data_IF_407847003524
#
_entry.id   IF_407847003524
#
_cell.length_a   1.000
_cell.length_b   1.000
_cell.length_c   1.000
_cell.angle_alpha   90.00
_cell.angle_beta   90.00
_cell.angle_gamma   90.00
#
_symmetry.space_group_name_H-M   'P 1'
#
loop_
_entity.id
_entity.type
_entity.pdbx_description
1 polymer ?
#
# COMPACT_ATOMS: atom_id res chain seq x y z
N UNK A 1 21.43 44.70 -48.74
CA UNK A 1 20.28 44.95 -47.07
C UNK A 1 19.23 43.85 -47.35
N UNK A 2 19.06 42.71 -47.08
CA UNK A 2 17.96 41.68 -46.70
C UNK A 2 17.63 41.84 -45.12
N UNK A 3 16.96 42.03 -45.02
CA UNK A 3 16.00 41.83 -43.25
C UNK A 3 15.86 40.54 -43.34
N UNK A 4 16.46 40.03 -42.48
CA UNK A 4 16.20 38.39 -41.76
C UNK A 4 15.05 38.71 -40.80
N UNK A 5 13.93 38.62 -41.28
CA UNK A 5 12.56 38.65 -40.45
C UNK A 5 12.93 36.84 -39.41
N UNK A 6 13.27 37.27 -38.09
CA UNK A 6 13.17 36.00 -37.48
C UNK A 6 11.62 35.79 -36.59
N UNK A 7 11.22 34.91 -37.19
CA UNK A 7 10.16 34.79 -36.43
C UNK A 7 10.19 34.34 -35.04
N UNK A 8 9.99 34.43 -33.80
CA UNK A 8 9.74 33.86 -33.25
C UNK A 8 8.47 33.89 -32.90
N UNK A 9 8.20 32.40 -33.15
CA UNK A 9 7.24 30.89 -32.47
C UNK A 9 7.18 31.25 -31.51
N UNK A 10 5.70 32.62 -30.70
CA UNK A 10 4.92 32.31 -29.61
C UNK A 10 4.95 30.83 -29.11
N UNK A 11 5.89 30.13 -28.18
CA UNK A 11 5.13 28.68 -27.63
C UNK A 11 4.06 28.62 -27.08
N UNK A 12 2.90 28.87 -27.48
CA UNK A 12 1.10 28.67 -26.46
C UNK A 12 1.60 27.98 -25.35
N UNK A 13 1.57 28.40 -24.15
CA UNK A 13 1.23 27.54 -22.98
C UNK A 13 0.72 26.30 -23.65
N UNK A 14 1.47 25.45 -22.77
CA UNK A 14 0.75 23.90 -23.32
C UNK A 14 -0.58 24.21 -22.10
N UNK A 15 -1.47 23.04 -22.71
CA UNK A 15 -3.06 23.33 -21.56
C UNK A 15 -2.18 22.01 -20.94
N UNK A 16 -2.84 22.26 -19.66
CA UNK A 16 -2.74 20.59 -18.93
C UNK A 16 -3.71 19.85 -18.84
N UNK A 17 -3.48 19.38 -20.37
CA UNK A 17 -4.19 18.41 -20.41
C UNK A 17 -3.25 16.62 -21.20
N UNK A 18 -3.44 15.41 -20.70
CA UNK A 18 -2.87 14.14 -21.09
C UNK A 18 -3.97 13.32 -21.70
N UNK A 19 -3.49 12.50 -22.45
CA UNK A 19 -4.57 11.28 -22.64
C UNK A 19 -3.33 10.17 -22.48
N UNK A 20 -4.11 8.90 -22.31
CA UNK A 20 -3.71 7.91 -22.27
C UNK A 20 -2.90 7.26 -23.77
N UNK A 21 -1.97 5.99 -23.92
CA UNK A 21 -1.39 6.12 -25.02
C UNK A 21 -2.24 6.01 -26.30
N UNK A 22 -3.55 4.67 -26.18
CA UNK A 22 -4.39 4.77 -27.04
C UNK A 22 -5.31 6.09 -27.18
N UNK A 23 -5.45 6.64 -26.62
CA UNK A 23 -6.22 8.15 -26.77
C UNK A 23 -7.14 8.10 -25.95
N UNK A 24 -7.85 6.76 -25.28
CA UNK A 24 -9.11 6.39 -24.37
C UNK A 24 -9.23 7.67 -23.45
N UNK A 25 -8.75 7.48 -22.66
CA UNK A 25 -8.40 8.12 -21.43
C UNK A 25 -7.78 9.32 -21.35
N UNK A 26 -8.46 10.12 -20.93
CA UNK A 26 -8.02 11.68 -20.95
C UNK A 26 -7.93 12.27 -19.16
N UNK A 27 -7.04 13.26 -19.07
CA UNK A 27 -7.22 13.68 -17.58
C UNK A 27 -6.82 15.34 -18.22
N UNK A 28 -8.00 16.47 -17.63
CA UNK A 28 -7.35 17.84 -17.78
C UNK A 28 -6.97 18.24 -16.15
N UNK A 29 -6.36 19.40 -15.92
CA UNK A 29 -6.02 20.04 -15.06
C UNK A 29 -6.29 21.64 -15.25
N UNK A 30 -6.84 22.02 -13.96
CA UNK A 30 -7.08 23.52 -13.98
C UNK A 30 -7.24 23.71 -12.64
N UNK A 31 -6.73 25.30 -12.79
CA UNK A 31 -6.62 26.09 -11.82
C UNK A 31 -7.49 27.37 -11.71
N UNK A 32 -8.69 27.27 -10.38
CA UNK A 32 -9.84 28.40 -10.22
C UNK A 32 -9.55 29.14 -8.70
N UNK A 33 -9.38 30.01 -9.10
CA UNK A 33 -9.51 30.75 -7.66
C UNK A 33 -10.02 30.83 -7.11
N UNK A 34 -11.19 29.88 -6.68
CA UNK A 34 -11.82 30.14 -5.49
C UNK A 34 -11.89 28.34 -4.88
N UNK A 35 -12.07 27.18 -5.87
CA UNK A 35 -11.77 25.91 -5.87
C UNK A 35 -10.40 25.33 -5.78
N UNK A 36 -9.49 26.89 -6.27
CA UNK A 36 -8.00 25.90 -6.02
C UNK A 36 -7.59 25.16 -7.38
N UNK A 37 -6.79 23.86 -7.38
CA UNK A 37 -6.39 23.00 -8.60
C UNK A 37 -7.58 22.30 -8.08
N UNK A 38 -8.09 21.56 -9.79
CA UNK A 38 -8.84 20.97 -10.02
C UNK A 38 -8.70 19.64 -10.79
N UNK A 39 -8.85 18.27 -11.10
CA UNK A 39 -8.62 17.42 -12.16
C UNK A 39 -10.15 16.53 -12.53
N UNK A 40 -9.97 16.31 -13.70
CA UNK A 40 -11.55 15.72 -14.07
C UNK A 40 -10.84 15.10 -15.05
N UNK A 41 -11.26 13.88 -15.38
CA UNK A 41 -11.14 12.01 -15.67
C UNK A 41 -12.39 11.93 -16.81
N UNK A 42 -12.30 11.83 -18.49
CA UNK A 42 -12.70 10.70 -19.17
C UNK A 42 -12.41 9.62 -19.99
N UNK A 43 -13.52 8.71 -20.10
CA UNK A 43 -13.05 7.76 -21.06
C UNK A 43 -14.43 7.67 -22.03
N UNK A 44 -13.57 7.37 -23.22
CA UNK A 44 -14.05 7.68 -24.29
C UNK A 44 -14.96 8.41 -25.04
N UNK A 45 -14.16 9.61 -24.49
CA UNK A 45 -15.10 11.12 -24.13
C UNK A 45 -16.28 11.23 -23.22
N UNK A 46 -16.49 10.00 -22.27
CA UNK A 46 -17.97 10.33 -21.48
C UNK A 46 -16.90 10.73 -20.23
N UNK A 47 -17.75 12.00 -19.19
CA UNK A 47 -16.97 12.20 -18.06
C UNK A 47 -17.43 10.66 -17.12
N UNK A 48 -15.94 10.70 -16.25
CA UNK A 48 -16.21 9.42 -15.41
C UNK A 48 -15.75 9.99 -13.94
N UNK A 49 -14.87 11.00 -14.02
CA UNK A 49 -14.63 12.16 -12.63
C UNK A 49 -14.88 13.52 -12.87
N UNK A 50 -15.96 14.07 -12.36
CA UNK A 50 -16.24 15.31 -12.66
C UNK A 50 -14.42 16.28 -12.30
N UNK A 51 -14.90 17.37 -12.57
CA UNK A 51 -13.80 18.55 -11.51
C UNK A 51 -13.64 18.23 -10.19
N UNK A 52 -12.83 17.45 -9.65
CA UNK A 52 -12.44 17.50 -8.60
C UNK A 52 -11.49 17.81 -7.68
N UNK A 53 -11.57 18.27 -6.83
CA UNK A 53 -10.34 18.77 -5.91
C UNK A 53 -9.00 17.96 -5.43
N UNK A 54 -8.14 18.44 -5.93
CA UNK A 54 -6.53 18.46 -5.13
C UNK A 54 -5.62 19.32 -4.36
N UNK A 55 -4.95 18.69 -3.69
CA UNK A 55 -3.92 19.76 -2.99
C UNK A 55 -3.40 18.74 -0.92
N UNK A 56 -3.11 19.08 -0.50
CA UNK A 56 -2.54 18.97 1.00
C UNK A 56 -2.56 20.16 1.48
N UNK A 57 -2.84 19.90 3.08
CA UNK A 57 -3.40 21.20 3.93
C UNK A 57 -1.90 20.68 5.12
N UNK A 58 -1.04 21.76 4.98
CA UNK A 58 0.11 21.52 5.70
C UNK A 58 0.33 22.83 6.59
N UNK A 59 0.47 23.01 7.89
CA UNK A 59 0.55 23.77 8.76
C UNK A 59 -0.79 25.41 8.60
N UNK A 60 -2.01 24.61 8.05
CA UNK A 60 -3.13 25.51 8.19
C UNK A 60 -3.28 26.50 7.05
N UNK A 61 -2.32 25.87 5.81
CA UNK A 61 -2.16 26.27 4.58
C UNK A 61 -2.83 25.99 3.98
N UNK A 62 -4.41 26.99 2.73
CA UNK A 62 -5.39 26.04 2.20
C UNK A 62 -4.58 26.91 0.93
N UNK A 63 -5.03 25.73 -0.53
CA UNK A 63 -4.50 25.64 -1.74
C UNK A 63 -5.15 26.53 -2.44
N UNK A 64 -6.31 27.56 -2.05
CA UNK A 64 -7.43 28.58 -2.46
C UNK A 64 -6.19 29.32 -2.95
N UNK A 65 -6.60 30.04 -4.39
CA UNK A 65 -6.08 30.90 -5.30
C UNK A 65 -4.48 30.35 -5.30
N UNK A 66 -4.20 29.27 -5.50
CA UNK A 66 -3.03 28.47 -6.31
C UNK A 66 -3.07 28.64 -7.99
N UNK A 67 -1.99 28.73 -8.89
CA UNK A 67 -2.32 29.00 -9.75
C UNK A 67 -0.77 27.98 -10.28
N UNK A 68 -1.45 27.67 -11.77
CA UNK A 68 -0.48 26.71 -12.09
C UNK A 68 0.29 27.55 -13.35
N UNK A 69 1.62 27.14 -13.07
CA UNK A 69 2.63 28.44 -13.25
C UNK A 69 3.56 27.66 -14.27
N UNK A 70 3.75 26.30 -14.42
CA UNK A 70 4.46 25.21 -15.97
C UNK A 70 3.68 24.47 -15.73
N UNK A 71 3.95 23.50 -17.37
CA UNK A 71 3.00 22.52 -17.67
C UNK A 71 4.36 21.63 -18.41
N UNK A 72 4.88 20.17 -18.42
CA UNK A 72 5.47 19.77 -19.27
C UNK A 72 4.77 18.14 -19.40
N UNK A 73 5.09 17.69 -20.40
CA UNK A 73 4.91 16.46 -21.26
C UNK A 73 5.96 15.84 -21.44
N UNK A 74 6.15 14.27 -20.98
CA UNK A 74 6.75 13.19 -21.36
C UNK A 74 5.87 11.81 -21.75
N UNK A 75 6.66 11.00 -22.07
CA UNK A 75 6.04 9.50 -22.30
C UNK A 75 7.22 8.28 -22.52
N UNK A 76 6.49 7.19 -21.89
CA UNK A 76 7.17 6.06 -21.86
C UNK A 76 7.02 4.87 -22.08
N UNK A 77 7.79 3.90 -22.38
CA UNK A 77 7.22 2.37 -23.18
C UNK A 77 8.52 1.79 -22.98
N UNK A 78 8.07 0.71 -22.31
CA UNK A 78 9.10 -0.02 -21.71
C UNK A 78 8.88 -1.57 -21.24
N UNK A 79 9.71 -2.50 -21.29
CA UNK A 79 9.02 -3.63 -20.36
C UNK A 79 10.13 -4.33 -19.41
N UNK A 80 9.46 -4.84 -18.55
CA UNK A 80 10.07 -5.23 -17.76
C UNK A 80 9.68 -6.91 -17.52
N UNK A 81 10.33 -7.84 -16.04
CA UNK A 81 10.11 -9.00 -16.03
C UNK A 81 9.61 -9.49 -14.77
N UNK A 82 8.77 -9.66 -14.39
CA UNK A 82 8.42 -10.22 -12.83
C UNK A 82 9.19 -11.90 -12.64
N UNK A 83 9.68 -12.28 -11.44
CA UNK A 83 10.43 -13.47 -11.04
C UNK A 83 8.88 -14.12 -10.78
N UNK A 84 8.08 -13.63 -10.02
CA UNK A 84 6.21 -14.71 -10.43
C UNK A 84 5.34 -13.90 -10.51
N UNK A 85 4.34 -14.31 -10.15
CA UNK A 85 3.16 -13.71 -10.63
C UNK A 85 2.26 -14.46 -11.47
N UNK A 86 1.36 -13.86 -12.19
CA UNK A 86 0.12 -14.28 -12.83
C UNK A 86 0.85 -13.73 -14.76
N UNK A 87 1.66 -12.67 -14.26
CA UNK A 87 1.77 -12.68 -15.91
C UNK A 87 3.41 -12.35 -15.21
N UNK A 88 4.71 -12.90 -16.34
CA UNK A 88 5.57 -12.79 -16.76
C UNK A 88 6.18 -11.28 -16.86
N UNK A 89 5.93 -10.63 -18.01
CA UNK A 89 6.07 -9.69 -18.78
C UNK A 89 5.69 -8.27 -18.34
N UNK A 90 5.90 -7.58 -17.89
CA UNK A 90 4.98 -6.22 -17.98
C UNK A 90 5.63 -5.11 -18.70
N UNK A 91 4.22 -4.53 -19.45
CA UNK A 91 4.38 -2.98 -20.37
C UNK A 91 4.13 -1.98 -19.13
N UNK A 92 5.39 -1.15 -18.99
CA UNK A 92 5.06 0.30 -18.71
C UNK A 92 5.09 0.95 -19.25
N UNK A 93 3.66 1.55 -20.28
CA UNK A 93 3.71 2.20 -21.41
C UNK A 93 2.35 3.62 -20.88
N UNK A 94 3.24 4.89 -20.76
CA UNK A 94 2.30 6.42 -20.34
C UNK A 94 2.73 7.21 -20.77
N UNK A 95 1.64 7.97 -20.79
CA UNK A 95 1.88 9.40 -20.91
C UNK A 95 1.86 9.90 -19.72
N UNK A 96 3.23 11.07 -19.54
CA UNK A 96 3.32 11.67 -18.06
C UNK A 96 3.12 13.31 -18.48
N UNK A 97 2.29 13.49 -17.67
CA UNK A 97 2.29 15.20 -17.38
C UNK A 97 2.34 15.74 -16.10
N UNK A 98 3.63 17.08 -15.64
CA UNK A 98 4.49 17.03 -14.98
C UNK A 98 3.20 18.76 -15.19
N UNK A 99 2.40 19.53 -13.86
CA UNK A 99 2.36 20.26 -13.67
C UNK A 99 2.41 21.24 -12.32
N UNK A 100 3.09 22.39 -12.33
CA UNK A 100 3.56 23.06 -11.70
C UNK A 100 2.65 24.18 -10.98
N UNK A 101 2.05 23.83 -9.40
CA UNK A 101 1.28 24.60 -8.76
C UNK A 101 1.80 25.55 -8.19
N UNK A 102 1.36 27.00 -7.69
CA UNK A 102 2.02 27.72 -6.51
C UNK A 102 0.82 28.47 -6.06
N UNK A 103 0.98 28.56 -4.50
CA UNK A 103 0.43 29.69 -3.91
C UNK A 103 0.92 31.08 -4.44
N UNK A 104 -0.02 32.32 -4.90
CA UNK A 104 0.30 33.73 -4.76
C UNK A 104 1.24 34.78 -3.89
N UNK A 105 1.11 34.44 -3.00
CA UNK A 105 1.95 34.44 -1.03
C UNK A 105 3.28 33.59 -1.09
N UNK A 106 3.90 32.99 -2.08
CA UNK A 106 4.78 31.37 -2.61
C UNK A 106 4.85 30.47 -0.66
N UNK A 107 3.83 30.62 -0.17
CA UNK A 107 4.01 29.59 1.23
C UNK A 107 3.45 28.49 0.69
N UNK A 108 2.89 27.93 -0.89
CA UNK A 108 3.84 26.58 -0.96
C UNK A 108 3.51 26.37 -2.33
N UNK A 109 4.39 25.69 -2.49
CA UNK A 109 4.24 24.76 -4.50
C UNK A 109 4.62 23.69 -4.12
N UNK A 110 3.94 23.06 -4.82
CA UNK A 110 4.41 21.60 -5.51
C UNK A 110 4.14 21.39 -7.13
N UNK A 111 4.27 20.16 -7.77
CA UNK A 111 4.68 19.50 -8.50
C UNK A 111 2.97 18.69 -8.57
N UNK A 112 2.09 18.46 -9.61
CA UNK A 112 1.38 17.54 -9.84
C UNK A 112 1.70 16.88 -11.16
N UNK A 113 2.22 15.34 -10.51
CA UNK A 113 2.59 14.58 -11.45
C UNK A 113 1.33 13.55 -11.99
N UNK A 114 1.35 14.08 -13.03
CA UNK A 114 -0.25 12.70 -13.73
C UNK A 114 0.84 11.59 -14.81
N UNK A 115 0.26 10.16 -14.48
CA UNK A 115 0.75 9.69 -15.72
C UNK A 115 -0.63 8.95 -16.15
N UNK A 116 -1.10 8.69 -17.18
CA UNK A 116 -2.23 8.33 -18.14
C UNK A 116 -1.59 6.78 -18.41
N UNK A 117 -2.45 5.62 -18.31
CA UNK A 117 -2.25 4.20 -18.99
C UNK A 117 -3.41 4.08 -19.89
N UNK A 118 -3.10 3.17 -20.73
CA UNK A 118 -4.47 2.10 -21.35
C UNK A 118 -5.08 1.57 -20.53
N UNK A 119 -5.06 1.63 -19.19
CA UNK A 119 -5.71 0.83 -17.87
C UNK A 119 -6.39 1.28 -17.08
N UNK A 120 -6.04 2.89 -17.24
CA UNK A 120 -6.26 3.68 -15.87
C UNK A 120 -5.07 5.08 -15.93
N UNK A 121 -5.61 5.46 -14.53
CA UNK A 121 -4.41 7.08 -13.95
C UNK A 121 -4.21 6.58 -13.02
N UNK A 122 -2.63 7.21 -12.99
CA UNK A 122 -2.23 8.06 -11.58
C UNK A 122 -2.10 9.10 -11.14
N UNK A 123 -1.76 9.91 -10.29
CA UNK A 123 -1.45 11.46 -9.68
C UNK A 123 -0.74 11.71 -8.71
N UNK A 124 0.29 11.95 -8.30
CA UNK A 124 0.73 12.17 -7.21
C UNK A 124 1.45 13.47 -6.68
N UNK A 125 1.84 14.08 -5.76
CA UNK A 125 1.69 15.25 -5.00
C UNK A 125 4.15 15.32 -5.22
N UNK A 126 4.61 16.37 -5.75
CA UNK A 126 5.93 16.54 -5.40
C UNK A 126 6.37 17.74 -4.72
N UNK A 127 6.34 17.27 -3.78
CA UNK A 127 6.74 18.62 -2.79
C UNK A 127 8.58 19.11 -2.77
N UNK A 128 8.60 20.45 -2.93
CA UNK A 128 10.33 21.02 -2.87
C UNK A 128 10.35 22.23 -1.89
N UNK A 129 9.95 22.29 -0.93
CA UNK A 129 9.66 23.35 0.09
C UNK A 129 11.18 23.31 1.02
N UNK A 130 11.51 24.28 1.75
CA UNK A 130 12.64 24.39 2.02
C UNK A 130 12.89 23.84 3.70
N UNK A 131 11.58 23.37 4.17
CA UNK A 131 11.50 22.93 5.95
C UNK A 131 10.45 21.80 5.98
N UNK A 132 10.42 21.02 7.20
CA UNK A 132 9.81 19.75 6.91
C UNK A 132 8.92 20.04 7.02
N UNK A 133 7.43 19.43 6.90
CA UNK A 133 6.46 19.83 6.75
C UNK A 133 5.31 18.70 7.81
N UNK A 134 4.40 19.31 8.78
CA UNK A 134 3.23 18.78 9.27
C UNK A 134 2.20 18.41 8.12
N UNK A 135 1.70 17.28 7.82
CA UNK A 135 0.62 17.91 6.79
C UNK A 135 -0.99 16.86 7.93
N UNK A 136 -1.82 17.80 7.47
CA UNK A 136 -2.92 17.71 8.20
C UNK A 136 -4.40 17.55 7.78
N UNK A 137 -4.00 17.21 6.38
CA UNK A 137 -5.12 17.00 5.50
C UNK A 137 -4.29 16.38 4.16
N UNK A 138 -5.34 15.50 3.41
CA UNK A 138 -4.94 15.86 1.98
C UNK A 138 -6.38 15.86 0.78
N UNK A 139 -6.56 16.95 0.12
CA UNK A 139 -8.00 17.61 -0.27
C UNK A 139 -8.28 16.66 -1.76
N UNK A 140 -7.93 15.64 -2.04
CA UNK A 140 -7.67 14.80 -3.18
C UNK A 140 -9.24 14.69 -3.15
N UNK A 141 -10.44 14.66 -4.21
CA UNK A 141 -11.65 14.29 -4.47
C UNK A 141 -11.86 13.34 -5.44
N UNK A 142 -13.05 12.57 -5.14
CA UNK A 142 -13.13 11.91 -6.07
C UNK A 142 -14.79 12.00 -6.78
N UNK A 143 -14.97 12.95 -7.73
CA UNK A 143 -16.50 13.24 -7.77
C UNK A 143 -17.03 12.11 -8.90
N UNK A 144 -17.87 11.13 -8.79
CA UNK A 144 -18.03 10.50 -9.69
C UNK A 144 -18.93 10.86 -10.53
N UNK A 145 -19.12 11.17 -12.04
CA UNK A 145 -20.39 11.47 -13.16
C UNK A 145 -21.52 10.88 -12.46
N UNK A 146 -21.72 9.66 -12.36
CA UNK A 146 -23.16 9.01 -12.38
C UNK A 146 -22.96 8.08 -10.84
N UNK A 147 -22.65 9.01 -9.95
CA UNK A 147 -22.55 8.05 -8.74
C UNK A 147 -24.46 7.62 -8.08
N UNK A 148 -25.39 7.38 -8.84
CA UNK A 148 -26.69 7.26 -8.86
C UNK A 148 -26.83 5.69 -9.13
N UNK A 149 -25.90 5.70 -10.97
CA UNK A 149 -25.65 4.73 -11.61
C UNK A 149 -24.63 3.34 -11.27
N UNK A 150 -23.38 4.35 -10.52
CA UNK A 150 -22.38 4.05 -10.25
C UNK A 150 -22.72 2.76 -9.15
N UNK A 151 -22.08 1.22 -9.71
CA UNK A 151 -22.58 0.51 -8.18
C UNK A 151 -20.65 0.14 -7.65
N UNK A 152 -20.37 0.65 -6.39
CA UNK A 152 -19.34 -0.28 -5.67
C UNK A 152 -19.54 -1.45 -5.40
N UNK A 153 -18.50 -1.99 -4.72
CA UNK A 153 -17.68 -2.95 -3.86
C UNK A 153 -16.62 -2.40 -3.15
N UNK A 154 -16.63 -2.78 -1.91
CA UNK A 154 -15.95 -2.42 -1.18
C UNK A 154 -15.95 -2.37 0.50
N UNK A 155 -15.15 -2.52 1.28
CA UNK A 155 -15.07 -2.75 2.90
C UNK A 155 -15.37 -1.12 3.23
N UNK A 156 -16.02 -1.35 4.88
CA UNK A 156 -16.12 -0.09 5.24
C UNK A 156 -14.58 0.54 5.41
N UNK A 157 -14.63 2.15 5.70
CA UNK A 157 -13.34 2.70 5.69
C UNK A 157 -13.15 2.82 7.33
N UNK A 158 -11.18 2.03 7.78
CA UNK A 158 -10.74 1.40 8.52
C UNK A 158 -9.38 1.56 8.63
N UNK A 159 -8.69 2.44 9.40
CA UNK A 159 -7.70 2.59 10.15
C UNK A 159 -6.34 1.68 10.67
N UNK A 160 -7.83 0.17 10.92
CA UNK A 160 -6.62 -0.66 11.59
C UNK A 160 -6.55 -1.98 10.78
N UNK A 161 -7.78 -2.47 10.32
CA UNK A 161 -8.43 -3.46 9.34
C UNK A 161 -8.60 -3.90 8.41
N UNK A 162 -8.22 -4.56 7.64
CA UNK A 162 -9.04 -5.24 6.53
C UNK A 162 -10.15 -6.19 6.35
N UNK A 163 -10.38 -7.07 7.57
CA UNK A 163 -10.94 -7.89 7.57
C UNK A 163 -12.47 -8.17 8.10
N UNK A 164 -12.96 -7.36 7.23
CA UNK A 164 -14.26 -6.90 7.27
C UNK A 164 -15.04 -6.96 6.16
N UNK A 165 -16.76 -7.08 6.21
CA UNK A 165 -17.37 -7.79 5.11
C UNK A 165 -17.50 -6.60 3.69
N UNK A 166 -17.48 -7.07 2.41
CA UNK A 166 -18.03 -6.21 1.19
C UNK A 166 -19.09 -5.69 1.61
N UNK A 167 -19.35 -4.42 1.37
CA UNK A 167 -20.97 -3.90 1.01
C UNK A 167 -20.99 -3.80 -0.74
N UNK A 168 -22.18 -4.23 -1.03
CA UNK A 168 -22.26 -3.64 -2.50
C UNK A 168 -23.15 -2.63 -2.30
N UNK A 169 -23.27 -1.62 -3.33
CA UNK A 169 -23.83 -0.38 -3.10
C UNK A 169 -23.69 0.83 -3.81
N UNK A 170 -24.92 1.63 -4.25
CA UNK A 170 -24.75 2.55 -5.41
C UNK A 170 -23.45 3.53 -4.74
N UNK A 171 -22.61 4.73 -5.54
CA UNK A 171 -21.30 5.48 -4.90
C UNK A 171 -22.70 6.27 -4.32
N UNK A 172 -23.27 7.19 -4.51
CA UNK A 172 -23.98 7.88 -3.70
C UNK A 172 -24.75 7.57 -2.28
N UNK A 173 -24.51 6.33 -2.31
CA UNK A 173 -24.91 5.90 -0.70
C UNK A 173 -23.30 5.79 0.18
N UNK A 174 -22.09 5.72 -0.26
CA UNK A 174 -20.97 5.49 0.34
C UNK A 174 -20.33 6.54 0.84
N UNK A 175 -20.14 6.24 2.21
CA UNK A 175 -20.41 7.29 3.44
C UNK A 175 -18.63 6.79 3.97
N UNK A 176 -18.31 5.92 3.65
CA UNK A 176 -16.42 5.38 3.90
C UNK A 176 -16.29 4.34 3.07
N UNK A 177 -15.05 4.48 3.09
CA UNK A 177 -14.78 2.54 2.23
C UNK A 177 -13.35 2.97 2.20
N UNK A 178 -12.81 1.44 2.45
CA UNK A 178 -11.30 1.27 2.49
C UNK A 178 -10.99 0.96 0.88
N UNK A 179 -9.99 1.11 0.39
CA UNK A 179 -9.11 0.75 -0.68
C UNK A 179 -8.27 -0.55 -0.80
N UNK A 180 -8.76 -1.24 -2.31
CA UNK A 180 -8.88 -0.71 -3.50
C UNK A 180 -10.87 -0.74 -3.16
N UNK A 181 -11.07 0.46 -3.57
CA UNK A 181 -12.32 1.42 -3.82
C UNK A 181 -12.99 0.55 -5.28
N UNK A 182 -13.56 -0.46 -5.49
CA UNK A 182 -13.70 -0.82 -7.22
C UNK A 182 -15.31 -0.53 -7.16
N UNK A 183 -15.67 -0.11 -8.60
CA UNK A 183 -16.90 0.37 -9.25
C UNK A 183 -17.50 0.05 -10.68
N UNK A 184 -18.56 -0.32 -10.48
CA UNK A 184 -18.90 -0.52 -12.36
C UNK A 184 -19.88 1.11 -12.42
N UNK A 185 -19.48 1.52 -13.68
CA UNK A 185 -20.44 2.31 -14.02
C UNK A 185 -22.08 2.03 -14.47
N UNK A 186 -22.78 2.89 -14.61
CA UNK A 186 -24.11 2.44 -15.03
C UNK A 186 -23.99 1.80 -16.85
N UNK A 187 -23.08 2.22 -17.51
CA UNK A 187 -22.31 2.64 -19.29
C UNK A 187 -21.84 0.72 -19.24
N UNK A 188 -21.01 0.58 -18.35
CA UNK A 188 -20.36 -0.43 -17.87
C UNK A 188 -19.08 -0.57 -17.97
N UNK A 189 -18.47 0.57 -17.56
CA UNK A 189 -16.78 0.58 -17.81
C UNK A 189 -16.53 -0.07 -15.80
N UNK A 190 -15.49 -0.36 -15.51
CA UNK A 190 -14.74 -1.17 -14.31
C UNK A 190 -13.94 -0.48 -13.93
N UNK A 191 -13.74 -0.07 -12.84
CA UNK A 191 -12.70 0.68 -11.92
C UNK A 191 -12.63 0.30 -10.73
N UNK A 192 -11.20 0.96 -10.27
CA UNK A 192 -11.04 0.90 -9.10
C UNK A 192 -10.02 1.76 -8.50
N UNK A 193 -10.37 2.98 -7.55
CA UNK A 193 -9.70 3.93 -6.95
C UNK A 193 -8.98 3.06 -5.73
N UNK A 194 -7.46 3.20 -5.46
CA UNK A 194 -6.63 2.59 -5.02
C UNK A 194 -5.13 3.45 -5.10
N UNK A 195 -3.98 2.92 -4.36
CA UNK A 195 -2.46 3.79 -4.18
C UNK A 195 -1.70 3.06 -4.32
N UNK A 196 -0.70 3.44 -4.69
CA UNK A 196 0.86 2.48 -5.02
C UNK A 196 1.67 3.52 -4.96
N UNK A 197 3.04 2.84 -4.44
CA UNK A 197 4.35 3.37 -3.58
C UNK A 197 4.28 4.00 -2.58
N UNK A 198 2.84 3.38 -1.61
CA UNK A 198 2.83 3.67 -0.54
C UNK A 198 4.12 3.73 0.74
N UNK A 199 5.08 4.18 0.77
CA UNK A 199 6.29 4.57 1.57
C UNK A 199 6.09 6.09 2.14
N UNK A 200 6.49 5.85 3.70
CA UNK A 200 6.83 6.85 4.61
C UNK A 200 5.28 7.84 4.41
N UNK A 201 4.30 7.49 4.27
CA UNK A 201 3.10 7.94 4.21
C UNK A 201 2.27 7.38 4.71
N UNK A 202 0.73 8.18 5.52
CA UNK A 202 -0.38 6.96 5.86
C UNK A 202 -1.43 6.42 4.80
N UNK A 203 -1.80 5.65 4.95
CA UNK A 203 -3.30 5.06 3.94
C UNK A 203 -4.14 5.43 3.73
N UNK A 204 -4.55 5.52 2.57
CA UNK A 204 -6.00 6.23 1.97
C UNK A 204 -7.01 5.20 2.28
N UNK A 205 -7.99 6.14 2.86
CA UNK A 205 -9.18 5.37 2.72
C UNK A 205 -10.05 6.23 2.02
N UNK A 206 -11.17 6.04 1.58
CA UNK A 206 -12.15 7.20 0.85
C UNK A 206 -14.07 7.77 2.24
N UNK A 207 -13.47 8.94 2.43
CA UNK A 207 -15.08 9.09 3.06
C UNK A 207 -15.54 10.26 2.01
N UNK A 208 -16.58 10.14 2.98
CA UNK A 208 -18.01 11.34 2.55
C UNK A 208 -18.05 12.08 3.41
N UNK A 209 -17.82 13.95 2.65
CA UNK A 209 -17.28 14.95 3.40
C UNK A 209 -19.07 15.64 3.83
N UNK A 210 -18.97 17.03 4.39
CA UNK A 210 -20.36 17.40 4.92
C UNK A 210 -20.93 18.17 3.36
N UNK A 211 -20.53 18.18 2.11
CA UNK A 211 -20.55 18.66 1.30
C UNK A 211 -21.06 17.88 0.15
N UNK A 212 -21.21 16.25 0.80
CA UNK A 212 -21.78 15.19 -0.28
C UNK A 212 -20.41 14.53 -0.94
N UNK A 213 -19.26 14.50 -1.01
CA UNK A 213 -18.27 14.35 -1.71
C UNK A 213 -17.32 13.19 -1.39
N UNK A 214 -17.02 12.26 -1.78
CA UNK A 214 -15.95 11.28 -1.51
C UNK A 214 -14.76 11.87 -1.72
N UNK A 215 -13.95 12.07 -0.83
CA UNK A 215 -12.12 12.40 -0.54
C UNK A 215 -11.07 11.77 -0.05
N UNK A 216 -10.24 11.47 -0.38
CA UNK A 216 -8.98 10.94 0.28
C UNK A 216 -9.12 11.55 2.22
N UNK A 217 -9.65 10.71 3.01
CA UNK A 217 -8.84 10.50 4.18
C UNK A 217 -7.64 9.35 4.99
N UNK A 218 -6.74 10.41 5.21
CA UNK A 218 -5.65 9.73 5.51
C UNK A 218 -5.32 9.39 7.21
N UNK A 219 -5.01 7.97 7.74
CA UNK A 219 -5.26 7.51 8.74
C UNK A 219 -3.98 8.79 9.44
N UNK A 220 -4.72 8.83 10.82
CA UNK A 220 -3.87 10.10 11.81
C UNK A 220 -2.69 9.28 12.76
N UNK A 221 -1.96 10.22 12.68
CA UNK A 221 -0.86 10.00 14.26
C UNK A 221 -1.83 10.33 15.81
N UNK A 222 -1.37 10.24 17.30
CA UNK A 222 -1.71 10.50 17.94
C UNK A 222 -2.18 11.85 18.27
N UNK A 223 -1.35 12.93 17.69
CA UNK A 223 -1.43 14.17 17.93
C UNK A 223 -2.24 14.77 16.43
N UNK A 224 -3.14 14.33 15.65
CA UNK A 224 -4.26 14.48 14.74
C UNK A 224 -3.39 14.35 13.36
N UNK A 225 -1.89 15.11 13.48
CA UNK A 225 -1.22 15.09 12.22
C UNK A 225 -0.92 13.67 11.55
N UNK A 226 -1.01 14.01 9.80
CA UNK A 226 -1.24 12.54 9.25
C UNK A 226 -0.03 12.68 8.59
N UNK A 227 0.98 13.05 8.67
CA UNK A 227 2.31 13.12 8.24
C UNK A 227 3.14 13.92 8.68
N UNK A 228 4.56 13.61 9.16
CA UNK A 228 5.87 14.56 8.97
C UNK A 228 6.56 14.19 7.98
N UNK A 229 6.55 15.21 7.00
CA UNK A 229 7.38 14.70 5.57
C UNK A 229 8.88 15.82 5.81
N UNK A 230 10.03 15.45 5.02
CA UNK A 230 11.11 16.98 4.77
C UNK A 230 10.19 17.48 4.03
N UNK A 231 10.77 18.67 3.76
CA UNK A 231 10.56 19.61 2.79
C UNK A 231 10.49 19.32 1.01
N UNK A 232 11.57 18.43 1.00
CA UNK A 232 11.49 17.65 -0.21
C UNK A 232 11.13 15.94 0.04
N UNK A 233 9.67 15.96 -0.74
CA UNK A 233 8.77 14.89 -0.72
C UNK A 233 8.01 14.27 -1.83
N UNK A 234 7.99 12.84 -2.08
CA UNK A 234 7.20 12.58 -3.08
C UNK A 234 5.72 11.63 -2.68
N UNK A 235 4.58 12.07 -2.40
CA UNK A 235 3.32 11.20 -1.78
C UNK A 235 3.21 10.20 -2.28
N UNK A 236 2.46 8.97 -2.22
CA UNK A 236 2.24 7.67 -2.80
C UNK A 236 1.23 8.28 -3.96
N UNK A 237 1.31 7.25 -5.03
CA UNK A 237 0.04 7.91 -6.11
C UNK A 237 -0.85 7.39 -6.14
N UNK A 238 -2.24 8.43 -6.17
CA UNK A 238 -3.62 7.81 -6.39
C UNK A 238 -3.57 7.61 -7.52
N UNK A 239 -4.52 5.99 -7.73
CA UNK A 239 -4.79 5.70 -8.87
C UNK A 239 -6.51 5.50 -9.23
N UNK A 240 -6.49 5.49 -10.35
CA UNK A 240 -8.20 5.16 -10.66
C UNK A 240 -7.63 3.65 -12.02
N UNK A 241 -7.82 2.40 -11.47
CA UNK A 241 -7.61 1.95 -12.59
C UNK A 241 -9.02 1.77 -13.39
N UNK A 242 -9.07 1.18 -14.85
CA UNK A 242 -9.80 1.46 -15.63
C UNK A 242 -10.24 0.75 -16.80
N UNK A 243 -11.30 -0.26 -16.63
CA UNK A 243 -11.24 -1.35 -18.17
C UNK A 243 -12.70 -1.77 -18.46
N UNK A 244 -12.96 -2.34 -19.56
CA UNK A 244 -14.38 -2.38 -20.08
C UNK A 244 -14.59 -3.92 -19.28
N UNK A 245 -14.02 -4.90 -18.28
CA UNK A 245 -14.21 -6.05 -17.88
C UNK A 245 -13.89 -6.18 -16.55
N UNK A 246 -14.57 -6.68 -15.67
CA UNK A 246 -14.18 -7.18 -13.67
C UNK A 246 -12.63 -7.30 -14.27
N UNK A 247 -12.25 -9.17 -15.08
CA UNK A 247 -11.20 -9.03 -15.12
C UNK A 247 -9.66 -8.43 -15.43
N UNK A 248 -10.67 -7.59 -16.10
CA UNK A 248 -9.15 -6.39 -16.71
C UNK A 248 -8.54 -5.54 -15.34
N UNK A 249 -9.05 -5.26 -14.31
CA UNK A 249 -8.68 -5.08 -12.97
C UNK A 249 -7.54 -5.85 -12.58
N UNK A 250 -8.16 -7.62 -12.51
CA UNK A 250 -7.12 -8.26 -11.96
C UNK A 250 -6.05 -8.47 -12.79
N UNK A 251 -5.67 -8.07 -13.98
CA UNK A 251 -4.90 -8.30 -15.49
C UNK A 251 -4.16 -7.16 -14.86
N UNK A 252 -4.83 -5.86 -14.69
CA UNK A 252 -3.63 -4.35 -15.06
C UNK A 252 -2.61 -4.01 -14.17
N UNK A 253 -1.78 -4.21 -15.18
CA UNK A 253 -0.43 -3.76 -14.40
C UNK A 253 0.13 -2.28 -13.95
N UNK A 254 -1.03 -1.59 -13.92
CA UNK A 254 -0.70 -0.08 -13.20
C UNK A 254 -0.32 0.18 -12.15
N UNK A 255 -0.42 -0.54 -10.91
CA UNK A 255 0.19 -0.68 -9.87
C UNK A 255 1.20 -0.76 -9.60
N UNK A 256 1.62 -2.00 -10.50
CA UNK A 256 3.10 -2.64 -10.21
C UNK A 256 4.16 -1.59 -10.75
N UNK A 257 3.43 -0.83 -12.29
CA UNK A 257 4.45 -0.10 -12.99
C UNK A 257 4.48 1.45 -12.31
N UNK A 258 3.91 1.98 -11.46
CA UNK A 258 3.77 3.12 -10.58
C UNK A 258 4.78 2.76 -9.15
N UNK A 259 4.92 1.37 -8.90
CA UNK A 259 5.94 1.07 -8.08
C UNK A 259 7.39 1.11 -8.15
N UNK A 260 8.35 1.36 -7.12
CA UNK A 260 9.70 1.34 -7.46
C UNK A 260 10.19 -0.09 -7.93
N UNK A 261 11.49 0.18 -8.25
CA UNK A 261 11.62 -0.93 -9.29
C UNK A 261 12.71 -1.66 -8.01
N UNK A 262 12.28 -2.78 -8.10
CA UNK A 262 13.06 -3.99 -7.30
C UNK A 262 14.60 -3.64 -6.39
N UNK A 263 14.51 -3.49 -5.16
CA UNK A 263 16.17 -3.66 -4.79
C UNK A 263 16.62 -4.80 -4.89
N UNK A 264 15.90 -6.02 -4.71
CA UNK A 264 16.62 -7.06 -4.23
C UNK A 264 17.03 -8.15 -5.79
N UNK A 265 18.03 -7.48 -5.93
CA UNK A 265 19.41 -8.27 -7.10
C UNK A 265 18.91 -9.71 -7.68
N UNK A 266 19.32 -10.34 -6.66
CA UNK A 266 18.71 -11.80 -6.44
C UNK A 266 17.59 -12.19 -5.87
N UNK A 267 16.58 -12.16 -6.82
CA UNK A 267 15.16 -12.95 -6.36
C UNK A 267 15.67 -14.44 -6.33
N UNK A 268 16.10 -15.51 -6.68
CA UNK A 268 16.67 -16.86 -6.58
C UNK A 268 15.97 -17.78 -5.04
N UNK A 269 15.96 -16.88 -4.15
CA UNK A 269 15.82 -17.69 -3.10
C UNK A 269 14.67 -17.44 -2.35
N UNK A 270 13.89 -16.57 -3.18
CA UNK A 270 12.38 -16.59 -2.67
C UNK A 270 11.41 -17.39 -3.75
N UNK A 271 11.21 -17.99 -2.80
CA UNK A 271 9.79 -19.55 -3.50
C UNK A 271 8.89 -19.01 -2.76
N UNK A 272 7.55 -19.10 -3.63
CA UNK A 272 6.20 -18.91 -3.41
C UNK A 272 5.95 -20.54 -2.83
N UNK A 273 5.41 -20.47 -1.40
CA UNK A 273 4.85 -21.61 -0.70
C UNK A 273 3.68 -22.33 0.13
N UNK A 274 3.35 -23.14 0.05
CA UNK A 274 2.12 -23.65 1.07
C UNK A 274 2.95 -24.11 1.86
N UNK A 275 1.84 -23.68 3.31
CA UNK A 275 2.33 -24.23 4.69
C UNK A 275 1.02 -24.39 5.46
N UNK A 276 1.56 -25.39 6.06
CA UNK A 276 0.63 -26.00 7.24
C UNK A 276 0.89 -25.91 8.86
N UNK A 277 0.11 -25.66 10.13
CA UNK A 277 1.37 -25.32 10.68
C UNK A 277 0.01 -25.61 12.35
N UNK A 278 0.86 -24.67 13.44
CA UNK A 278 -0.61 -24.53 14.90
C UNK A 278 -0.88 -23.24 14.64
N UNK A 279 -2.13 -23.62 14.71
CA UNK A 279 -2.65 -22.31 15.02
C UNK A 279 -4.42 -22.48 14.88
N UNK A 280 -5.14 -23.02 13.90
CA UNK A 280 -6.27 -23.57 14.42
C UNK A 280 -6.93 -24.42 15.58
N UNK A 281 -6.52 -25.11 16.13
CA UNK A 281 -6.78 -25.71 17.23
C UNK A 281 -6.60 -25.05 18.03
N UNK A 282 -5.61 -23.72 18.51
CA UNK A 282 -6.15 -22.68 18.88
C UNK A 282 -7.25 -22.44 19.11
N UNK A 283 -7.56 -21.67 18.19
CA UNK A 283 -9.20 -20.84 18.01
C UNK A 283 -10.24 -22.01 18.16
N UNK A 284 -10.23 -22.96 18.02
CA UNK A 284 -10.96 -24.04 18.54
C UNK A 284 -11.15 -24.43 20.18
N UNK A 285 -10.10 -24.19 20.39
CA UNK A 285 -9.58 -24.59 22.03
C UNK A 285 -8.92 -25.61 22.54
N UNK A 286 -8.67 -26.62 21.63
CA UNK A 286 -8.11 -27.78 21.71
C UNK A 286 -6.81 -27.47 21.93
N UNK A 287 -5.88 -26.75 21.32
CA UNK A 287 -4.88 -26.24 21.97
C UNK A 287 -4.60 -24.66 22.78
N UNK A 288 -3.73 -24.45 23.06
CA UNK A 288 -3.18 -22.75 23.22
C UNK A 288 -1.65 -22.38 23.02
N UNK A 289 -1.52 -21.54 23.30
CA UNK A 289 -0.21 -20.40 22.73
C UNK A 289 0.80 -20.84 23.80
N UNK A 290 0.56 -21.35 24.81
CA UNK A 290 1.40 -21.26 26.22
C UNK A 290 1.38 -22.82 26.33
N UNK A 291 2.79 -22.80 27.16
CA UNK A 291 3.10 -24.80 27.78
C UNK A 291 2.35 -24.87 28.67
N UNK A 292 2.17 -26.30 28.49
CA UNK A 292 1.27 -26.79 29.18
C UNK A 292 0.49 -28.11 28.52
N UNK A 293 -0.26 -28.57 28.96
CA UNK A 293 -0.76 -29.57 28.16
C UNK A 293 -1.50 -29.80 27.53
N UNK A 294 -1.95 -28.62 27.10
CA UNK A 294 -2.39 -28.50 25.96
C UNK A 294 -1.60 -27.39 24.41
N UNK A 295 -0.89 -27.18 25.15
CA UNK A 295 0.59 -26.36 24.31
C UNK A 295 0.49 -27.31 22.86
N UNK A 296 0.32 -26.61 21.84
CA UNK A 296 0.50 -26.48 20.26
C UNK A 296 1.68 -26.75 19.50
N UNK A 297 2.17 -26.02 20.05
CA UNK A 297 3.66 -25.57 19.32
C UNK A 297 4.89 -26.27 20.32
N UNK A 298 4.55 -27.98 20.08
CA UNK A 298 5.59 -28.63 21.05
C UNK A 298 6.43 -29.48 19.63
N UNK A 299 7.44 -29.82 19.95
CA UNK A 299 8.69 -30.17 19.41
C UNK A 299 8.24 -31.90 18.56
N UNK A 300 6.90 -32.30 19.28
CA UNK A 300 6.21 -33.84 19.04
C UNK A 300 5.06 -33.49 17.78
N UNK A 301 4.58 -31.92 18.28
CA UNK A 301 3.44 -31.47 17.50
C UNK A 301 4.44 -31.13 15.87
N UNK A 302 5.57 -30.45 16.24
CA UNK A 302 6.12 -29.97 15.18
C UNK A 302 6.55 -31.00 14.57
N UNK A 303 7.70 -32.33 14.49
CA UNK A 303 7.33 -33.29 13.95
C UNK A 303 6.19 -33.61 13.19
N UNK A 304 5.42 -34.19 13.78
CA UNK A 304 4.03 -34.64 12.84
C UNK A 304 3.64 -33.47 12.10
N UNK A 305 3.64 -32.02 12.30
CA UNK A 305 3.45 -31.20 10.83
C UNK A 305 4.19 -31.48 10.02
N UNK A 306 5.59 -31.31 10.16
CA UNK A 306 6.90 -31.81 9.55
C UNK A 306 6.50 -33.00 8.48
N UNK A 307 6.24 -34.10 9.08
CA UNK A 307 5.86 -35.00 8.09
C UNK A 307 4.65 -35.32 7.70
N UNK A 308 3.47 -34.88 7.88
CA UNK A 308 2.44 -33.99 7.18
C UNK A 308 2.56 -33.59 6.03
N UNK A 309 3.79 -32.32 6.05
CA UNK A 309 3.77 -31.56 4.76
C UNK A 309 4.81 -32.15 3.87
N UNK A 310 5.88 -32.84 4.42
CA UNK A 310 6.51 -33.88 3.18
C UNK A 310 6.08 -35.20 2.51
N UNK A 311 4.92 -35.85 3.16
CA UNK A 311 4.17 -37.02 2.93
C UNK A 311 2.85 -35.90 1.37
N UNK A 312 2.67 -34.93 1.84
CA UNK A 312 1.66 -33.88 1.33
C UNK A 312 2.44 -33.00 0.28
N UNK A 313 3.21 -32.65 -0.10
CA UNK A 313 3.92 -32.04 -1.00
C UNK A 313 3.55 -30.80 -0.42
N UNK A 314 4.00 -30.14 0.81
CA UNK A 314 3.59 -29.41 1.15
C UNK A 314 5.20 -28.33 1.67
N UNK A 315 5.11 -27.01 1.05
CA UNK A 315 6.57 -26.84 1.89
C UNK A 315 6.91 -26.20 2.56
N UNK A 316 6.20 -26.06 3.52
CA UNK A 316 6.42 -24.79 4.43
C UNK A 316 5.31 -25.38 6.20
N UNK A 317 5.99 -25.31 7.06
CA UNK A 317 5.39 -25.46 8.75
C UNK A 317 5.21 -24.43 9.24
N UNK A 318 4.15 -23.96 10.20
CA UNK A 318 4.55 -22.32 10.83
C UNK A 318 4.16 -22.98 12.10
N UNK A 319 4.16 -22.21 13.72
CA UNK A 319 3.99 -22.82 14.61
C UNK A 319 4.35 -21.41 15.29
N UNK A 320 2.74 -21.05 15.71
CA UNK A 320 2.40 -19.94 16.50
C UNK A 320 2.55 -20.68 18.62
N UNK A 321 2.65 -19.53 18.94
CA UNK A 321 3.34 -19.80 20.23
C UNK A 321 4.52 -20.94 20.59
N UNK A 322 5.31 -20.75 19.42
CA UNK A 322 6.78 -21.74 19.73
C UNK A 322 7.94 -20.52 20.84
N UNK A 323 7.61 -19.43 21.25
CA UNK A 323 8.35 -18.34 21.81
C UNK A 323 7.72 -17.86 23.16
N UNK A 324 8.07 -17.53 24.01
CA UNK A 324 7.96 -16.84 25.56
C UNK A 324 7.38 -16.04 25.03
N UNK A 325 6.08 -15.52 25.94
CA UNK A 325 5.76 -14.33 25.98
C UNK A 325 4.11 -14.04 25.83
N UNK A 326 3.18 -15.54 25.52
CA UNK A 326 2.20 -15.24 25.16
C UNK A 326 1.35 -15.42 26.52
N UNK A 327 1.98 -15.44 27.87
CA UNK A 327 0.94 -16.26 29.43
C UNK A 327 0.30 -14.32 29.77
N UNK A 328 0.98 -13.29 28.83
CA UNK A 328 0.51 -11.82 29.04
C UNK A 328 -0.60 -11.36 27.90
N UNK A 329 -1.28 -12.75 26.64
CA UNK A 329 -1.95 -12.12 26.56
C UNK A 329 -3.06 -11.13 26.61
N UNK A 330 -3.35 -9.76 26.01
CA UNK A 330 -3.87 -8.58 26.55
C UNK A 330 -3.27 -7.60 27.50
N UNK A 331 -2.05 -8.02 28.25
CA UNK A 331 -1.70 -6.92 28.92
C UNK A 331 -0.18 -6.07 28.48
N UNK A 332 0.85 -6.03 28.99
CA UNK A 332 2.10 -5.56 28.59
C UNK A 332 3.20 -6.66 27.79
N UNK A 333 2.30 -7.12 27.04
CA UNK A 333 3.07 -8.57 26.28
C UNK A 333 4.25 -7.73 25.63
N UNK A 334 5.26 -9.23 25.88
CA UNK A 334 6.58 -8.76 25.53
C UNK A 334 7.00 -10.24 25.05
N UNK A 335 7.12 -10.72 24.13
CA UNK A 335 7.42 -11.46 23.07
C UNK A 335 9.13 -11.71 23.14
N UNK A 336 9.85 -13.00 23.56
CA UNK A 336 11.25 -13.37 23.54
C UNK A 336 11.50 -13.94 21.91
N UNK A 337 11.84 -13.37 21.27
CA UNK A 337 11.91 -13.93 19.52
C UNK A 337 13.13 -14.74 19.61
N UNK A 338 13.67 -14.90 20.66
CA UNK A 338 15.18 -15.64 20.52
C UNK A 338 15.39 -17.07 21.54
N UNK A 339 14.12 -17.09 22.67
CA UNK A 339 13.78 -18.06 23.54
C UNK A 339 12.69 -18.87 23.23
N UNK A 340 12.63 -20.20 22.67
CA UNK A 340 11.51 -20.84 22.38
C UNK A 340 10.98 -21.85 23.84
N UNK A 341 9.89 -22.11 24.07
CA UNK A 341 9.12 -22.62 25.22
C UNK A 341 10.42 -24.02 25.24
N UNK A 342 10.31 -24.36 26.79
CA UNK A 342 11.60 -25.57 27.06
C UNK A 342 10.39 -26.72 26.27
N UNK A 343 9.45 -26.63 25.85
CA UNK A 343 9.01 -27.93 25.09
C UNK A 343 8.76 -28.12 23.63
N UNK A 344 9.91 -26.85 22.86
CA UNK A 344 9.94 -26.22 21.73
C UNK A 344 11.16 -26.47 21.27
N UNK A 345 11.76 -27.72 20.55
CA UNK A 345 13.60 -27.72 20.87
C UNK A 345 13.58 -27.10 19.22
N UNK A 346 13.75 -25.66 18.96
CA UNK A 346 13.99 -25.01 17.68
C UNK A 346 14.93 -25.93 16.93
N UNK A 347 15.95 -25.98 17.60
CA UNK A 347 17.47 -26.52 16.63
C UNK A 347 16.98 -28.26 16.02
N UNK A 348 16.32 -28.80 17.06
CA UNK A 348 15.78 -30.08 16.13
C UNK A 348 15.02 -30.09 15.33
N UNK A 349 13.87 -28.85 15.73
CA UNK A 349 12.71 -28.89 14.47
C UNK A 349 13.39 -28.50 12.91
N UNK A 350 13.92 -27.43 13.49
CA UNK A 350 14.67 -26.94 12.27
C UNK A 350 15.56 -27.83 11.75
N UNK A 351 16.63 -28.49 12.02
CA UNK A 351 17.30 -29.89 11.68
C UNK A 351 16.21 -30.63 11.17
N UNK A 352 15.26 -31.28 11.67
CA UNK A 352 14.55 -32.18 11.22
C UNK A 352 13.43 -31.93 9.74
N UNK A 353 13.61 -30.71 9.49
CA UNK A 353 12.34 -29.96 8.69
C UNK A 353 13.25 -29.74 7.72
N UNK A 354 14.40 -29.81 7.49
CA UNK A 354 15.79 -29.69 6.10
C UNK A 354 16.10 -30.92 5.61
N UNK A 355 15.57 -32.34 6.66
CA UNK A 355 16.01 -33.52 6.60
C UNK A 355 14.83 -33.95 5.57
N UNK A 356 13.44 -33.67 5.90
CA UNK A 356 12.68 -34.12 5.13
C UNK A 356 11.88 -32.54 3.91
N UNK A 357 12.64 -31.96 3.74
CA UNK A 357 12.54 -30.88 2.30
C UNK A 357 11.95 -29.99 2.93
N UNK A 358 11.34 -29.67 4.07
CA UNK A 358 10.37 -29.07 4.29
C UNK A 358 11.31 -27.61 5.23
N UNK A 359 10.53 -26.94 4.80
CA UNK A 359 11.22 -25.31 5.68
C UNK A 359 9.74 -25.10 6.75
N UNK A 360 10.74 -24.39 7.55
CA UNK A 360 10.44 -23.82 8.87
C UNK A 360 10.15 -22.58 8.79
N UNK A 361 9.12 -21.85 9.18
CA UNK A 361 8.52 -20.79 9.00
C UNK A 361 8.51 -20.13 10.30
N UNK A 362 9.43 -18.99 10.49
CA UNK A 362 8.97 -18.20 11.99
C UNK A 362 7.74 -17.38 12.12
N UNK A 363 7.38 -17.51 13.40
CA UNK A 363 6.02 -16.56 13.84
C UNK A 363 6.51 -15.73 14.66
N UNK A 364 6.56 -14.34 14.11
CA UNK A 364 6.69 -13.18 15.12
C UNK A 364 5.29 -12.84 15.55
N UNK A 365 4.77 -12.53 16.37
CA UNK A 365 3.46 -12.28 16.97
C UNK A 365 4.29 -10.47 17.72
N UNK A 366 3.90 -9.53 17.71
CA UNK A 366 4.02 -8.45 18.01
C UNK A 366 2.83 -7.94 19.48
N UNK A 367 1.92 -8.16 19.37
CA UNK A 367 0.71 -7.72 19.79
C UNK A 367 0.64 -6.44 19.97
N UNK A 368 0.84 -5.65 18.85
CA UNK A 368 1.03 -4.40 18.45
C UNK A 368 2.41 -3.47 19.44
N UNK A 369 3.71 -4.19 20.01
CA UNK A 369 3.93 -3.44 21.01
C UNK A 369 5.72 -3.70 19.82
N UNK A 370 5.29 -2.64 19.02
CA UNK A 370 6.56 -1.97 17.91
C UNK A 370 7.85 -2.01 18.67
N UNK A 371 7.67 -1.16 19.42
CA UNK A 371 8.92 -0.73 20.08
C UNK A 371 10.04 -1.74 20.43
N UNK A 372 9.34 -2.62 21.58
CA UNK A 372 9.98 -3.52 21.73
C UNK A 372 10.51 -4.74 20.55
N UNK A 373 9.35 -4.93 19.45
CA UNK A 373 9.77 -5.80 18.37
C UNK A 373 10.72 -4.96 18.02
N UNK A 374 11.13 -4.08 17.37
CA UNK A 374 11.87 -3.14 17.03
C UNK A 374 13.20 -3.36 17.51
N UNK A 375 13.65 -3.46 18.42
CA UNK A 375 14.69 -3.25 19.42
C UNK A 375 15.53 -4.91 19.40
N UNK A 376 14.55 -5.75 18.79
CA UNK A 376 15.21 -7.39 19.04
C UNK A 376 15.03 -8.18 17.77
N UNK A 377 14.11 -6.92 16.47
CA UNK A 377 14.21 -7.63 15.14
C UNK A 377 15.38 -8.24 14.61
N UNK A 378 16.27 -7.11 14.31
CA UNK A 378 17.60 -7.89 13.34
C UNK A 378 18.21 -9.39 14.06
N UNK A 379 18.29 -9.00 15.57
CA UNK A 379 18.76 -10.32 16.15
C UNK A 379 18.48 -11.08 16.38
N UNK A 380 16.94 -11.34 16.26
CA UNK A 380 16.00 -12.57 15.69
C UNK A 380 16.00 -13.31 14.21
N UNK A 381 15.54 -12.33 13.16
CA UNK A 381 15.98 -12.59 11.78
C UNK A 381 17.28 -13.05 11.28
N UNK A 382 18.72 -12.82 11.97
CA UNK A 382 19.94 -13.35 12.28
C UNK A 382 19.90 -14.32 12.57
N UNK A 383 19.28 -14.98 13.94
CA UNK A 383 19.15 -15.98 14.41
C UNK A 383 18.68 -17.00 13.54
N UNK A 384 17.47 -16.89 13.32
CA UNK A 384 16.86 -17.33 11.91
C UNK A 384 17.19 -17.74 10.85
N UNK A 385 18.24 -16.91 10.65
CA UNK A 385 19.31 -17.09 9.31
C UNK A 385 20.22 -18.26 9.08
N UNK A 386 21.23 -17.76 10.68
CA UNK A 386 21.77 -19.48 11.15
C UNK A 386 20.95 -20.61 10.99
N UNK A 387 19.68 -20.68 11.47
CA UNK A 387 19.00 -22.18 11.38
C UNK A 387 18.76 -22.15 9.77
N UNK A 388 19.02 -21.57 9.06
CA UNK A 388 18.23 -22.06 7.94
C UNK A 388 17.03 -21.50 7.19
N UNK A 389 16.27 -20.74 8.06
CA UNK A 389 15.12 -20.30 7.65
C UNK A 389 14.60 -19.14 7.24
N UNK A 390 14.15 -19.24 6.09
CA UNK A 390 13.62 -18.21 4.80
C UNK A 390 12.61 -17.66 4.98
N UNK A 391 11.89 -17.84 5.86
CA UNK A 391 10.56 -17.02 6.23
C UNK A 391 9.64 -17.19 6.92
N UNK A 392 9.51 -15.86 6.98
CA UNK A 392 8.67 -15.63 8.47
C UNK A 392 7.33 -14.54 8.52
N UNK A 393 6.48 -15.25 9.29
CA UNK A 393 5.20 -14.39 9.74
C UNK A 393 5.61 -13.25 10.54
N UNK A 394 5.14 -12.32 10.44
CA UNK A 394 4.78 -11.25 11.11
C UNK A 394 3.58 -10.70 11.52
N UNK A 395 2.95 -11.12 13.24
CA UNK A 395 1.46 -10.96 13.78
C UNK A 395 1.30 -9.60 13.88
N UNK A 396 0.35 -9.05 14.00
CA UNK A 396 0.31 -8.03 14.74
C UNK A 396 -1.12 -7.68 15.23
N UNK A 397 -2.12 -8.78 16.19
CA UNK A 397 -2.61 -8.84 16.24
C UNK A 397 -3.12 -8.12 17.82
N UNK A 398 -4.46 -6.90 17.74
CA UNK A 398 -4.77 -5.69 18.16
C UNK A 398 -3.92 -4.49 18.42
N UNK A 399 -4.24 -3.79 18.43
CA UNK A 399 -4.28 -2.10 17.93
C UNK A 399 -2.49 -1.60 18.60
N UNK A 400 -2.01 -1.09 17.92
CA UNK A 400 -0.45 -0.36 17.96
C UNK A 400 -0.61 0.38 19.49
N UNK A 401 0.35 0.00 20.16
CA UNK A 401 1.12 0.29 21.62
C UNK A 401 1.47 2.21 21.48
N UNK A 402 0.69 3.03 22.04
CA UNK A 402 0.81 4.42 22.16
C UNK A 402 -0.08 5.18 20.99
N UNK A 403 -1.18 4.57 20.85
CA UNK A 403 -2.37 5.18 20.13
C UNK A 403 -2.13 5.18 18.73
N UNK A 404 -0.60 4.40 18.33
CA UNK A 404 -0.67 4.45 16.53
C UNK A 404 -1.75 3.67 16.05
N UNK A 405 -2.55 4.16 14.69
CA UNK A 405 -3.03 3.20 14.15
C UNK A 405 -2.64 2.62 13.09
N UNK A 406 -2.57 1.17 12.68
CA UNK A 406 -1.61 0.46 11.59
C UNK A 406 -1.70 1.27 10.49
N UNK A 407 -2.66 1.76 9.70
CA UNK A 407 -2.59 2.64 8.61
C UNK A 407 -2.08 3.47 8.57
N UNK A 408 -1.32 4.48 9.75
CA UNK A 408 -0.72 5.92 10.03
C UNK A 408 0.39 5.28 9.31
N UNK A 409 1.53 6.81 9.04
CA UNK A 409 2.75 7.20 8.55
C UNK A 409 3.68 5.93 9.50
N UNK A 410 3.78 6.06 10.69
CA UNK A 410 4.26 5.39 11.72
C UNK A 410 3.99 3.34 11.36
N UNK A 411 3.13 2.79 11.18
CA UNK A 411 2.77 2.13 10.68
C UNK A 411 3.47 1.37 9.54
N UNK A 412 2.99 2.43 8.34
CA UNK A 412 3.63 1.99 7.38
C UNK A 412 5.43 2.08 7.11
N UNK A 413 5.67 2.83 8.34
CA UNK A 413 7.56 2.49 7.83
C UNK A 413 7.75 2.12 8.94
N UNK A 414 7.17 0.94 9.84
CA UNK A 414 7.70 0.05 10.87
C UNK A 414 7.25 -0.89 9.08
N UNK A 415 6.01 -1.35 8.43
CA UNK A 415 6.61 -2.62 7.54
C UNK A 415 7.49 -2.77 7.03
N UNK A 416 7.81 -1.22 6.33
CA UNK A 416 8.79 -0.47 5.42
C UNK A 416 10.39 -1.80 5.88
N UNK A 417 10.17 -1.10 7.06
CA UNK A 417 11.36 -1.50 8.17
C UNK A 417 11.73 -3.17 8.56
N UNK A 418 10.34 -3.47 8.38
CA UNK A 418 10.09 -5.09 8.51
C UNK A 418 10.69 -5.89 7.54
N UNK A 419 10.14 -5.64 6.28
CA UNK A 419 10.36 -6.29 5.05
C UNK A 419 11.86 -5.87 4.92
N UNK A 420 12.57 -4.60 4.95
CA UNK A 420 13.90 -4.21 4.67
C UNK A 420 14.66 -4.78 5.41
N UNK A 421 14.91 -5.04 6.48
CA UNK A 421 15.81 -5.86 7.75
C UNK A 421 15.31 -7.60 7.09
N UNK A 422 14.44 -7.96 7.20
CA UNK A 422 13.84 -9.45 6.17
C UNK A 422 14.61 -9.77 4.74
N UNK A 423 15.00 -8.80 4.37
CA UNK A 423 15.52 -8.74 2.67
C UNK A 423 17.15 -8.66 3.31
N UNK A 424 17.64 -8.14 4.11
CA UNK A 424 19.10 -8.08 4.44
C UNK A 424 19.46 -9.72 4.78
N UNK A 425 18.63 -10.27 5.27
CA UNK A 425 18.62 -11.84 5.93
C UNK A 425 18.49 -12.58 5.25
N UNK A 426 18.05 -12.58 3.42
CA UNK A 426 17.43 -13.55 2.47
C UNK A 426 16.35 -13.89 3.08
N UNK A 427 15.42 -13.37 3.83
CA UNK A 427 13.90 -13.73 4.14
C UNK A 427 12.45 -13.30 3.83
N UNK A 428 11.79 -13.90 3.26
CA UNK A 428 10.44 -13.44 2.98
C UNK A 428 9.52 -13.18 4.04
N UNK A 429 8.84 -12.10 3.83
CA UNK A 429 8.35 -11.97 5.21
C UNK A 429 6.88 -11.79 4.79
N UNK A 430 6.23 -12.38 5.52
CA UNK A 430 4.23 -11.83 5.19
C UNK A 430 4.06 -11.61 6.41
N UNK A 431 3.45 -10.19 6.07
CA UNK A 431 2.38 -9.68 7.70
C UNK A 431 0.74 -10.13 7.31
N UNK A 432 0.39 -10.20 8.76
CA UNK A 432 -0.98 -10.58 9.29
C UNK A 432 -1.14 -9.37 10.00
N UNK A 433 -2.38 -9.01 9.87
CA UNK A 433 -2.83 -8.00 10.35
C UNK A 433 -4.21 -8.72 11.03
#
# INVERSE_FOLDING_TARGET
MAFACALFAACSPQQPFITSPDGRIAVSVEADAGAGVTYAVTVDDKPLILPSAMGLAACGTSLQGATITGVWHSSHDGLWTAPWGENKRHRNHYNEMSVAVRKPDKSMAFTLRFRAFDDGIAFRYELAQPDSLAVTDELTEFRFADEGHTMSWSIPGNFETYELQYREQPVARVTDANTPFTFRTGDGIFGAVHEAALYDWPEMVLRRDSAGVLKAALAPLPDGVKAYIPGRFTTPWRTIQIADRAVGLINSSLVLNLNEPSKIEDTSWIVPQKDVGVWWGMHLGTQVWTMGPRHGATTRNAIRHIDFAAENGIQGVLFEGWNKGWENWGGNQQFDYLEPYADFDLERIAAYAREKGVQLWMHNETGGNIPQYEAVMEAAMRRYAELGVHTLKTGYAGGFKGGYLHHSQYGVQHYQRVVETAAKYRKIGRAHV
#
